data_IF_300896337480
#
_entry.id   IF_300896337480
#
_cell.length_a   1.000
_cell.length_b   1.000
_cell.length_c   1.000
_cell.angle_alpha   90.00
_cell.angle_beta   90.00
_cell.angle_gamma   90.00
#
_symmetry.space_group_name_H-M   'P 1'
#
loop_
_entity.id
_entity.type
_entity.pdbx_description
1 polymer ?
#
# COMPACT_ATOMS: atom_id res chain seq x y z
N UNK A 1 -16.45 6.64 -13.35
CA UNK A 1 -16.58 5.34 -13.15
C UNK A 1 -16.31 4.83 -11.32
N UNK A 2 -17.58 3.94 -11.51
CA UNK A 2 -18.33 3.68 -9.91
C UNK A 2 -16.94 2.74 -9.21
N UNK A 3 -17.11 2.71 -8.08
CA UNK A 3 -16.20 1.76 -7.74
C UNK A 3 -17.43 0.20 -7.68
N UNK A 4 -16.76 -0.87 -7.49
CA UNK A 4 -17.28 -2.21 -7.38
C UNK A 4 -17.47 -2.64 -6.16
N UNK A 5 -17.85 -3.02 -5.56
CA UNK A 5 -17.94 -4.00 -4.19
C UNK A 5 -18.32 -5.06 -3.99
N UNK A 6 -17.52 -6.02 -4.18
CA UNK A 6 -18.14 -7.52 -4.10
C UNK A 6 -17.76 -8.14 -2.64
N UNK A 7 -18.90 -8.62 -2.21
CA UNK A 7 -18.41 -9.86 -1.05
C UNK A 7 -18.65 -11.17 -1.16
N UNK A 8 -17.37 -12.21 -0.61
CA UNK A 8 -17.03 -13.49 -1.09
C UNK A 8 -16.72 -14.07 0.05
N UNK A 9 -17.11 -15.53 0.08
CA UNK A 9 -17.05 -16.07 1.70
C UNK A 9 -16.02 -17.45 0.87
N UNK A 10 -14.93 -17.96 1.32
CA UNK A 10 -14.34 -19.02 1.12
C UNK A 10 -14.25 -20.21 2.34
N UNK A 11 -14.83 -20.87 1.96
CA UNK A 11 -15.00 -22.13 3.21
C UNK A 11 -13.67 -22.20 3.04
N UNK A 12 -12.91 -22.73 4.18
CA UNK A 12 -11.58 -22.96 4.77
C UNK A 12 -11.43 -23.94 5.73
N UNK A 13 -11.61 -25.49 5.18
CA UNK A 13 -11.28 -26.54 5.94
C UNK A 13 -9.99 -26.81 5.79
N UNK A 14 -9.20 -26.51 7.08
CA UNK A 14 -7.63 -26.70 7.11
C UNK A 14 -7.35 -27.09 8.29
N UNK A 15 -6.59 -28.33 8.36
CA UNK A 15 -6.01 -28.91 8.98
C UNK A 15 -4.64 -28.71 9.02
N UNK A 16 -4.10 -27.95 10.53
CA UNK A 16 -3.04 -27.85 10.79
C UNK A 16 -1.94 -29.04 10.24
N UNK A 17 -1.41 -29.61 9.26
CA UNK A 17 -1.30 -30.69 9.05
C UNK A 17 0.68 -30.07 9.18
N UNK A 18 1.38 -31.13 10.03
CA UNK A 18 2.48 -31.08 10.38
C UNK A 18 3.68 -31.25 9.53
N UNK A 19 3.42 -31.30 8.38
CA UNK A 19 4.02 -31.65 7.01
C UNK A 19 4.74 -30.16 6.24
N UNK A 20 3.97 -29.10 6.66
CA UNK A 20 4.63 -27.73 6.03
C UNK A 20 4.01 -27.98 4.77
N UNK A 21 2.67 -28.40 4.16
CA UNK A 21 2.02 -27.94 3.35
C UNK A 21 1.29 -27.04 3.56
N UNK A 22 0.88 -26.02 2.60
CA UNK A 22 -0.02 -24.95 2.22
C UNK A 22 -0.89 -25.85 1.62
N UNK A 23 -2.54 -25.13 1.93
CA UNK A 23 -3.49 -25.40 1.86
C UNK A 23 -4.11 -24.13 1.16
N UNK A 24 -4.71 -24.26 -0.31
CA UNK A 24 -5.53 -23.34 -1.04
C UNK A 24 -6.83 -23.77 -0.92
N UNK A 25 -8.07 -22.39 -0.65
CA UNK A 25 -9.30 -22.45 -0.64
C UNK A 25 -9.81 -22.95 -2.06
N UNK A 26 -10.99 -22.99 -2.40
CA UNK A 26 -11.37 -22.70 -3.03
C UNK A 26 -11.26 -21.23 -4.57
N UNK A 27 -11.46 -21.77 -5.31
CA UNK A 27 -11.34 -19.93 -5.95
C UNK A 27 -12.63 -19.69 -6.44
N UNK A 28 -12.51 -18.33 -6.79
CA UNK A 28 -13.76 -17.41 -7.18
C UNK A 28 -13.40 -16.73 -8.09
N UNK A 29 -14.27 -16.37 -8.89
CA UNK A 29 -13.77 -15.95 -10.13
C UNK A 29 -14.33 -14.53 -9.95
N UNK A 30 -13.97 -13.10 -9.43
CA UNK A 30 -14.03 -12.02 -9.43
C UNK A 30 -13.26 -10.74 -10.52
N UNK A 31 -13.48 -9.88 -11.11
CA UNK A 31 -12.78 -8.91 -11.55
C UNK A 31 -11.67 -9.33 -12.73
N UNK A 32 -12.12 -10.50 -13.45
CA UNK A 32 -11.09 -11.32 -14.86
C UNK A 32 -10.07 -11.86 -13.74
N UNK A 33 -10.25 -12.28 -12.36
CA UNK A 33 -9.09 -12.92 -12.19
C UNK A 33 -9.65 -14.15 -11.06
N UNK A 34 -8.88 -14.99 -10.77
CA UNK A 34 -9.34 -15.90 -9.70
C UNK A 34 -8.68 -15.67 -8.35
N UNK A 35 -9.60 -15.66 -7.58
CA UNK A 35 -9.25 -14.86 -6.03
C UNK A 35 -9.24 -16.35 -5.40
N UNK A 36 -8.26 -16.83 -4.20
CA UNK A 36 -8.36 -17.90 -3.18
C UNK A 36 -7.57 -17.20 -2.28
N UNK A 37 -8.09 -17.80 -0.87
CA UNK A 37 -6.72 -17.50 0.55
C UNK A 37 -5.88 -19.30 0.33
N UNK A 38 -5.04 -18.55 0.58
CA UNK A 38 -3.40 -19.78 1.19
C UNK A 38 -3.54 -19.35 2.45
N UNK A 39 -3.41 -21.06 3.02
CA UNK A 39 -2.94 -20.74 4.26
C UNK A 39 -1.90 -21.65 4.63
N UNK A 40 -0.91 -20.79 5.01
CA UNK A 40 0.22 -21.61 5.55
C UNK A 40 0.98 -21.73 6.92
N UNK A 41 1.61 -23.11 7.21
CA UNK A 41 2.05 -23.23 8.62
C UNK A 41 3.46 -22.13 8.91
N UNK A 42 3.08 -21.40 10.25
CA UNK A 42 4.33 -20.97 10.43
C UNK A 42 5.17 -21.41 10.74
N UNK A 43 6.64 -21.60 9.80
CA UNK A 43 8.04 -22.34 10.43
C UNK A 43 8.18 -21.90 11.79
N UNK A 44 8.48 -22.82 12.95
CA UNK A 44 9.36 -22.77 14.04
C UNK A 44 8.04 -22.64 15.43
N UNK A 45 6.41 -22.43 14.39
CA UNK A 45 5.77 -22.13 16.03
C UNK A 45 4.85 -23.37 15.20
N UNK A 46 4.17 -24.21 16.37
CA UNK A 46 3.63 -25.57 16.20
C UNK A 46 2.33 -25.18 16.08
N UNK A 47 1.54 -23.72 16.54
CA UNK A 47 0.26 -23.64 16.82
C UNK A 47 -0.42 -22.49 15.84
N UNK A 48 0.41 -21.82 15.17
CA UNK A 48 0.03 -20.44 14.19
C UNK A 48 0.25 -21.15 12.66
N UNK A 49 -0.87 -20.41 11.98
CA UNK A 49 -0.50 -20.28 10.41
C UNK A 49 -0.88 -18.81 9.88
N UNK A 50 -0.44 -18.77 8.92
CA UNK A 50 -1.03 -17.18 8.11
C UNK A 50 -1.84 -17.73 6.99
N UNK A 51 -2.87 -16.71 6.61
CA UNK A 51 -3.69 -16.87 5.48
C UNK A 51 -3.29 -15.53 5.05
N UNK A 52 -2.99 -16.08 3.55
CA UNK A 52 -2.72 -15.00 2.67
C UNK A 52 -4.00 -15.06 1.80
N UNK A 53 -4.41 -13.88 1.30
CA UNK A 53 -5.15 -13.74 0.05
C UNK A 53 -4.52 -13.38 -1.41
N UNK A 54 -4.82 -14.83 -2.68
CA UNK A 54 -3.91 -14.73 -3.63
C UNK A 54 -4.89 -14.40 -5.21
N UNK A 55 -4.20 -14.22 -5.96
CA UNK A 55 -5.30 -13.97 -6.84
C UNK A 55 -3.98 -14.53 -8.46
N UNK A 56 -5.05 -15.10 -9.72
CA UNK A 56 -4.36 -15.77 -10.40
C UNK A 56 -5.13 -14.96 -11.59
N UNK A 57 -4.41 -14.85 -12.91
CA UNK A 57 -5.17 -14.25 -14.07
C UNK A 57 -6.37 -15.60 -14.41
N UNK A 58 -7.15 -15.05 -15.01
CA UNK A 58 -8.05 -16.11 -15.61
C UNK A 58 -7.60 -16.37 -17.16
N UNK A 59 -7.30 -14.85 -17.64
CA UNK A 59 -6.62 -14.85 -19.10
C UNK A 59 -4.97 -13.81 -19.51
N UNK A 60 -4.45 -14.27 -19.82
CA UNK A 60 -3.36 -13.34 -20.31
C UNK A 60 -3.81 -12.64 -21.53
N UNK A 61 -4.68 -12.44 -21.87
CA UNK A 61 -4.86 -11.28 -22.65
C UNK A 61 -5.44 -9.95 -22.08
N UNK A 62 -6.11 -10.55 -20.71
CA UNK A 62 -6.37 -9.25 -19.89
C UNK A 62 -5.66 -9.16 -18.65
N UNK A 63 -4.33 -8.84 -18.79
CA UNK A 63 -2.95 -8.43 -18.17
C UNK A 63 -3.10 -7.21 -17.69
N UNK A 64 -4.21 -7.08 -16.68
CA UNK A 64 -4.72 -6.10 -15.70
C UNK A 64 -4.34 -6.24 -14.10
N UNK A 65 -3.27 -5.46 -13.53
CA UNK A 65 -3.24 -4.89 -12.46
C UNK A 65 -4.61 -4.39 -11.90
N UNK A 66 -4.92 -4.49 -10.27
CA UNK A 66 -6.24 -4.42 -9.81
C UNK A 66 -5.42 -3.55 -8.52
N UNK A 67 -5.86 -2.30 -8.42
CA UNK A 67 -5.88 -1.43 -7.33
C UNK A 67 -7.36 -2.09 -6.35
N UNK A 68 -7.31 -2.16 -5.26
CA UNK A 68 -8.31 -2.66 -4.21
C UNK A 68 -7.94 -2.40 -2.78
N UNK A 69 -9.21 -2.40 -2.39
CA UNK A 69 -9.29 -2.00 -0.83
C UNK A 69 -9.84 -3.75 -0.34
N UNK A 70 -9.40 -4.84 0.23
CA UNK A 70 -10.31 -5.61 0.71
C UNK A 70 -9.96 -5.82 2.36
N UNK A 71 -10.85 -6.55 2.65
CA UNK A 71 -10.86 -7.37 4.43
C UNK A 71 -10.70 -8.65 4.34
N UNK A 72 -10.38 -8.94 4.82
CA UNK A 72 -10.87 -10.75 5.53
C UNK A 72 -10.39 -10.68 6.87
N UNK A 73 -11.73 -11.72 6.86
CA UNK A 73 -12.02 -12.00 8.28
C UNK A 73 -13.00 -13.28 8.63
N UNK A 74 -12.43 -13.81 9.84
CA UNK A 74 -12.37 -15.39 9.45
C UNK A 74 -13.77 -15.20 10.94
N UNK A 75 -14.73 -15.85 10.49
CA UNK A 75 -15.65 -16.24 11.13
C UNK A 75 -15.71 -17.94 11.44
N UNK A 76 -15.36 -18.58 13.13
CA UNK A 76 -15.10 -19.41 13.86
C UNK A 76 -16.36 -19.67 14.45
N UNK A 77 -17.07 -20.85 14.20
CA UNK A 77 -18.10 -21.02 15.35
C UNK A 77 -17.43 -21.57 16.71
N UNK A 78 -16.57 -22.03 16.68
CA UNK A 78 -15.71 -22.93 17.36
C UNK A 78 -14.81 -20.98 18.96
N UNK A 79 -14.84 -20.56 17.68
CA UNK A 79 -13.96 -18.88 18.98
C UNK A 79 -15.22 -18.14 18.07
N UNK A 80 -15.98 -17.69 18.74
CA UNK A 80 -16.58 -16.41 18.15
C UNK A 80 -16.48 -15.14 18.61
N UNK A 81 -15.45 -15.40 19.71
CA UNK A 81 -15.59 -14.41 19.94
C UNK A 81 -14.16 -13.79 19.70
N UNK A 82 -13.22 -14.55 18.74
CA UNK A 82 -11.76 -14.30 18.16
C UNK A 82 -12.00 -13.81 16.93
N UNK A 83 -11.76 -12.07 16.73
CA UNK A 83 -11.91 -11.08 15.47
C UNK A 83 -10.36 -11.13 15.09
N UNK A 84 -10.45 -12.12 14.13
CA UNK A 84 -9.43 -12.00 13.17
C UNK A 84 -9.65 -11.88 12.39
N UNK A 85 -9.44 -10.23 11.60
CA UNK A 85 -9.71 -9.75 10.55
C UNK A 85 -7.94 -9.17 9.88
N UNK A 86 -8.20 -8.96 8.53
CA UNK A 86 -6.78 -8.32 8.11
C UNK A 86 -7.50 -7.12 7.22
N UNK A 87 -7.53 -5.96 7.20
CA UNK A 87 -7.61 -5.10 6.00
C UNK A 87 -6.52 -4.32 5.47
N UNK A 88 -7.07 -4.65 4.09
CA UNK A 88 -5.63 -4.37 3.28
C UNK A 88 -6.43 -2.81 2.51
N UNK A 89 -5.89 -1.66 2.38
CA UNK A 89 -6.15 -0.68 1.96
C UNK A 89 -5.06 -0.12 0.35
N UNK A 90 -5.71 0.18 -0.63
CA UNK A 90 -4.83 0.64 -1.66
C UNK A 90 -3.77 -0.32 -1.72
N UNK A 91 -4.24 -1.57 -1.95
CA UNK A 91 -3.34 -2.97 -2.47
C UNK A 91 -3.35 -2.73 -3.77
N UNK A 92 -2.11 -2.75 -4.62
CA UNK A 92 -2.00 -3.34 -6.33
C UNK A 92 -1.53 -4.69 -6.33
N UNK A 93 -2.65 -5.64 -6.71
CA UNK A 93 -3.22 -6.65 -6.97
C UNK A 93 -2.29 -6.72 -8.67
N UNK A 94 -1.43 -8.14 -8.35
CA UNK A 94 -0.61 -8.20 -9.82
C UNK A 94 -0.74 -9.94 -10.22
N UNK A 95 -0.49 -10.86 -11.08
CA UNK A 95 -0.52 -11.83 -11.05
C UNK A 95 0.99 -12.58 -10.77
N UNK A 96 1.82 -11.61 -10.07
CA UNK A 96 3.06 -12.32 -9.39
C UNK A 96 2.79 -11.87 -7.68
N UNK A 97 1.48 -11.45 -7.66
CA UNK A 97 1.05 -11.72 -6.12
C UNK A 97 1.56 -13.48 -5.47
N UNK A 98 2.51 -13.33 -5.15
CA UNK A 98 2.44 -14.58 -4.03
C UNK A 98 2.83 -15.00 -2.69
N UNK A 99 2.48 -15.55 -2.12
CA UNK A 99 2.81 -15.80 -0.42
C UNK A 99 4.38 -15.74 0.07
N UNK A 100 5.43 -15.95 -0.59
CA UNK A 100 6.99 -16.13 -0.71
C UNK A 100 6.95 -15.00 -0.92
N UNK A 101 6.63 -13.66 -1.57
CA UNK A 101 6.55 -12.41 -1.58
C UNK A 101 6.74 -11.70 -0.45
N UNK A 102 7.65 -11.05 0.01
CA UNK A 102 7.64 -10.15 1.65
C UNK A 102 6.62 -9.23 1.55
N UNK A 103 6.15 -8.71 0.28
CA UNK A 103 4.94 -7.59 0.20
C UNK A 103 4.08 -8.78 0.51
N UNK A 104 3.13 -9.57 0.64
CA UNK A 104 2.07 -9.68 0.64
C UNK A 104 1.77 -10.04 2.40
N UNK A 105 0.67 -9.45 2.45
CA UNK A 105 -0.49 -9.04 3.31
C UNK A 105 -0.90 -10.51 4.54
N UNK A 106 -0.47 -11.33 5.22
CA UNK A 106 -0.78 -11.97 6.07
C UNK A 106 -1.27 -11.42 7.36
N UNK A 107 -2.97 -12.71 7.83
CA UNK A 107 -3.62 -12.85 8.81
C UNK A 107 -2.75 -13.74 9.64
N UNK A 108 -2.24 -13.63 10.69
CA UNK A 108 -1.45 -14.79 11.20
C UNK A 108 -2.91 -15.25 12.40
N UNK A 109 -3.33 -16.39 12.71
CA UNK A 109 -3.92 -16.84 13.37
C UNK A 109 -3.25 -18.16 14.17
N UNK A 110 -3.12 -17.97 15.44
CA UNK A 110 -3.00 -18.36 16.71
C UNK A 110 -4.03 -19.67 16.95
N UNK A 111 -3.54 -20.80 17.04
CA UNK A 111 -4.23 -22.00 17.16
C UNK A 111 -5.10 -22.02 18.90
N UNK A 112 -6.13 -22.46 19.13
CA UNK A 112 -6.35 -22.56 20.89
C UNK A 112 -6.58 -24.23 20.97
N UNK A 113 -5.35 -24.70 21.59
CA UNK A 113 -5.36 -26.14 22.21
C UNK A 113 -4.17 -26.84 21.79
N UNK A 114 -3.99 -28.10 22.14
CA UNK A 114 -3.06 -29.38 21.80
C UNK A 114 -3.51 -29.74 19.98
N UNK A 115 -1.73 -30.07 19.82
CA UNK A 115 -1.42 -30.33 18.54
C UNK A 115 -2.53 -31.88 18.19
N UNK A 116 -2.94 -32.14 17.14
CA UNK A 116 -2.93 -30.92 16.18
C UNK A 116 -4.28 -30.06 16.05
N UNK A 117 -3.77 -29.06 15.91
CA UNK A 117 -4.84 -28.01 15.89
C UNK A 117 -5.19 -28.07 14.42
N UNK A 118 -7.19 -28.41 14.55
CA UNK A 118 -7.60 -27.95 13.45
C UNK A 118 -8.38 -27.17 13.32
N UNK A 119 -8.24 -25.98 12.23
CA UNK A 119 -9.22 -25.01 12.32
C UNK A 119 -10.10 -25.16 11.08
N UNK A 120 -11.46 -25.25 11.77
CA UNK A 120 -12.44 -25.16 10.70
C UNK A 120 -13.35 -23.83 11.26
N UNK A 121 -13.37 -23.10 10.02
CA UNK A 121 -13.79 -21.69 9.93
C UNK A 121 -13.74 -20.86 8.27
N UNK A 122 -15.18 -20.36 8.47
CA UNK A 122 -15.33 -19.49 7.19
C UNK A 122 -14.46 -17.96 6.86
N UNK A 123 -13.71 -18.17 6.15
CA UNK A 123 -13.13 -17.23 5.37
C UNK A 123 -14.25 -15.76 4.72
N UNK A 124 -14.26 -14.88 5.36
CA UNK A 124 -15.25 -13.76 4.47
C UNK A 124 -14.24 -12.64 4.27
N UNK A 125 -14.29 -12.55 2.51
CA UNK A 125 -13.32 -11.58 2.20
C UNK A 125 -14.00 -10.68 1.36
N UNK A 126 -14.11 -9.56 1.73
CA UNK A 126 -15.00 -8.41 1.06
C UNK A 126 -13.63 -7.42 0.39
N UNK A 127 -14.01 -7.33 -1.13
CA UNK A 127 -13.24 -6.90 -1.97
C UNK A 127 -14.03 -5.29 -2.39
N UNK A 128 -13.02 -4.27 -2.19
CA UNK A 128 -13.52 -3.37 -3.17
C UNK A 128 -12.80 -3.13 -4.26
N UNK A 129 -13.09 -2.78 -5.44
CA UNK A 129 -12.09 -2.39 -6.67
C UNK A 129 -12.13 -1.24 -6.43
N UNK A 130 -10.80 -0.44 -6.88
CA UNK A 130 -10.71 0.89 -7.24
C UNK A 130 -10.39 1.56 -8.51
N UNK A 131 -9.26 0.58 -9.27
CA UNK A 131 -9.20 0.64 -10.60
C UNK A 131 -8.75 -0.81 -11.09
N UNK A 132 -8.77 -0.70 -12.64
CA UNK A 132 -8.37 -1.91 -13.33
C UNK A 132 -7.10 -1.04 -14.21
N UNK A 133 -6.11 -1.78 -14.27
CA UNK A 133 -5.06 -0.87 -14.92
C UNK A 133 -4.36 -1.56 -16.30
N UNK A 134 -3.93 -0.86 -16.97
CA UNK A 134 -3.38 -1.71 -18.32
C UNK A 134 -1.61 -1.80 -17.55
N UNK A 135 -0.97 -2.98 -18.61
CA UNK A 135 0.70 -3.47 -17.84
C UNK A 135 1.90 -3.16 -19.06
N UNK A 136 1.64 -1.75 -19.74
CA UNK A 136 2.64 -1.70 -19.91
C UNK A 136 3.51 -2.00 -19.56
N UNK A 137 4.99 -2.16 -20.60
CA UNK A 137 6.84 -2.62 -20.29
C UNK A 137 7.06 -1.30 -20.62
N UNK A 138 7.49 -0.76 -19.40
CA UNK A 138 8.42 0.83 -19.53
C UNK A 138 9.84 0.30 -20.30
N UNK A 139 10.23 -0.84 -20.22
CA UNK A 139 11.32 -0.90 -20.81
C UNK A 139 12.28 -1.41 -22.22
N UNK A 140 10.92 -0.56 -22.96
CA UNK A 140 10.86 -0.72 -24.69
C UNK A 140 10.33 0.78 -25.12
N UNK A 141 11.20 1.05 -25.84
CA UNK A 141 10.65 2.52 -26.63
C UNK A 141 9.73 2.36 -27.61
N UNK A 142 8.37 3.09 -27.05
CA UNK A 142 7.52 3.05 -27.90
C UNK A 142 7.06 4.51 -28.47
N UNK A 143 6.13 4.79 -29.51
CA UNK A 143 5.77 6.05 -29.94
C UNK A 143 5.35 6.64 -28.83
N UNK A 144 4.56 5.73 -27.85
CA UNK A 144 3.99 6.43 -26.30
C UNK A 144 4.87 6.77 -24.81
N UNK A 145 6.52 5.80 -25.28
CA UNK A 145 6.93 5.52 -24.23
C UNK A 145 8.42 6.62 -25.15
N UNK A 146 8.40 7.60 -25.60
CA UNK A 146 9.55 8.13 -26.31
C UNK A 146 10.21 8.89 -25.48
N UNK A 147 10.78 8.70 -24.66
CA UNK A 147 12.07 9.55 -23.52
C UNK A 147 12.41 8.62 -22.48
N UNK A 148 13.62 8.48 -22.49
CA UNK A 148 14.36 7.44 -21.50
C UNK A 148 14.75 7.84 -20.70
N UNK A 149 14.45 7.41 -19.26
CA UNK A 149 15.41 7.84 -18.11
C UNK A 149 16.62 6.90 -17.75
N UNK A 150 17.39 7.47 -17.64
CA UNK A 150 18.61 6.13 -17.61
C UNK A 150 19.21 6.68 -16.57
N UNK A 151 19.96 5.19 -15.91
CA UNK A 151 20.90 5.02 -14.80
C UNK A 151 21.74 4.10 -14.62
N UNK A 152 23.04 4.42 -15.18
CA UNK A 152 23.76 3.57 -15.69
C UNK A 152 23.95 3.06 -16.89
N UNK A 153 23.39 1.37 -17.58
CA UNK A 153 23.25 0.93 -18.09
C UNK A 153 22.01 0.58 -18.56
N UNK A 154 20.96 0.51 -17.85
CA UNK A 154 19.45 0.70 -17.38
C UNK A 154 18.51 2.21 -17.88
N UNK A 155 17.59 1.62 -18.81
CA UNK A 155 16.43 2.68 -19.16
C UNK A 155 15.35 2.26 -18.77
N UNK A 156 14.35 3.20 -18.36
CA UNK A 156 13.15 2.93 -18.64
C UNK A 156 12.38 4.45 -19.52
N UNK A 157 11.89 4.00 -19.88
CA UNK A 157 10.81 4.71 -21.27
C UNK A 157 8.82 5.32 -20.80
N UNK A 158 9.17 6.17 -20.67
CA UNK A 158 8.37 7.06 -20.57
C UNK A 158 7.32 8.19 -21.79
N UNK A 159 6.42 8.64 -21.46
CA UNK A 159 5.20 9.33 -22.44
C UNK A 159 5.71 10.98 -21.49
N UNK A 160 6.58 11.34 -22.34
CA UNK A 160 6.86 13.03 -21.97
C UNK A 160 5.88 14.03 -21.89
N UNK A 161 4.89 13.80 -22.77
CA UNK A 161 3.69 14.28 -22.90
C UNK A 161 2.62 14.37 -21.91
N UNK A 162 2.82 12.98 -21.49
CA UNK A 162 2.17 12.82 -19.97
C UNK A 162 2.56 13.36 -18.57
N UNK A 163 4.08 13.17 -18.83
CA UNK A 163 4.75 13.77 -17.71
C UNK A 163 4.96 15.17 -17.33
N UNK A 164 4.68 16.16 -18.83
CA UNK A 164 4.83 16.98 -18.60
C UNK A 164 3.30 17.70 -17.98
N UNK A 165 1.93 17.19 -18.02
CA UNK A 165 1.02 17.07 -17.14
C UNK A 165 0.83 16.72 -15.84
N UNK A 166 2.14 16.36 -15.16
CA UNK A 166 1.90 16.36 -13.71
C UNK A 166 2.16 17.51 -13.02
N UNK A 167 2.11 18.81 -13.15
CA UNK A 167 2.48 19.37 -12.48
C UNK A 167 3.88 19.66 -11.77
N UNK A 168 4.83 19.75 -12.62
CA UNK A 168 6.47 19.32 -12.27
C UNK A 168 7.08 20.39 -13.02
N UNK A 169 7.85 21.18 -12.30
CA UNK A 169 8.71 22.14 -12.45
C UNK A 169 10.22 21.42 -13.34
N UNK A 170 10.17 19.89 -12.73
CA UNK A 170 11.51 19.50 -13.56
C UNK A 170 11.18 18.42 -14.62
N UNK A 171 9.44 17.79 -14.84
CA UNK A 171 9.36 17.75 -16.16
C UNK A 171 8.88 18.62 -17.38
N UNK A 172 8.69 19.85 -16.87
CA UNK A 172 8.46 20.62 -17.34
C UNK A 172 9.61 21.67 -18.21
N UNK A 173 10.66 21.66 -17.41
CA UNK A 173 12.06 21.73 -18.16
C UNK A 173 12.26 20.85 -19.04
N UNK A 174 11.93 19.39 -18.25
CA UNK A 174 12.39 18.82 -19.17
C UNK A 174 11.46 18.34 -20.56
N UNK A 175 10.46 18.52 -20.73
CA UNK A 175 9.55 18.88 -21.96
C UNK A 175 10.05 19.93 -23.18
N UNK A 176 10.69 21.00 -22.39
CA UNK A 176 11.20 22.19 -23.25
C UNK A 176 12.27 21.73 -23.59
N UNK A 177 13.39 21.13 -23.41
CA UNK A 177 14.53 20.14 -23.92
C UNK A 177 14.35 19.18 -24.74
N UNK A 178 12.95 18.01 -24.79
CA UNK A 178 12.80 17.65 -25.19
C UNK A 178 12.02 18.12 -26.82
N UNK A 179 11.60 19.27 -26.67
CA UNK A 179 11.17 20.18 -27.83
C UNK A 179 12.55 20.61 -28.66
N UNK A 180 13.51 20.58 -27.97
CA UNK A 180 15.24 20.67 -28.66
C UNK A 180 15.74 19.96 -28.99
N UNK A 181 15.49 18.63 -28.86
CA UNK A 181 15.44 17.38 -29.59
C UNK A 181 16.30 16.81 -28.28
N UNK A 182 16.02 16.62 -27.59
CA UNK A 182 16.73 15.73 -25.95
C UNK A 182 15.74 14.62 -26.53
N UNK A 183 16.18 13.34 -26.08
CA UNK A 183 15.37 12.24 -26.37
C UNK A 183 15.41 11.45 -24.66
N UNK A 184 16.44 11.85 -23.95
CA UNK A 184 17.08 11.16 -22.82
C UNK A 184 17.47 11.88 -21.34
N UNK A 185 17.47 11.73 -20.50
CA UNK A 185 18.16 12.30 -19.30
C UNK A 185 18.50 10.95 -18.33
N UNK A 186 19.31 11.98 -17.37
CA UNK A 186 20.46 10.63 -16.22
C UNK A 186 19.96 10.89 -15.28
N UNK A 187 19.75 9.80 -14.47
CA UNK A 187 19.36 10.19 -13.37
C UNK A 187 20.84 9.47 -11.99
N UNK A 188 21.07 9.60 -11.69
CA UNK A 188 22.88 9.49 -11.23
C UNK A 188 21.89 9.38 -9.74
N UNK A 189 21.14 10.34 -8.97
CA UNK A 189 20.96 10.05 -7.64
C UNK A 189 19.69 8.69 -7.01
N UNK A 190 19.66 8.61 -7.83
CA UNK A 190 18.08 7.77 -7.74
C UNK A 190 18.37 6.39 -8.25
N UNK A 191 18.59 5.41 -7.29
CA UNK A 191 18.69 3.86 -7.91
C UNK A 191 18.06 3.17 -9.11
N UNK A 192 18.25 2.22 -10.12
CA UNK A 192 17.37 1.98 -10.97
C UNK A 192 16.33 1.43 -10.58
N UNK A 193 15.85 0.50 -9.40
CA UNK A 193 15.03 0.11 -8.87
C UNK A 193 13.60 0.65 -8.41
N UNK A 194 14.01 1.83 -7.68
CA UNK A 194 13.52 3.11 -6.95
C UNK A 194 12.81 3.67 -8.28
N UNK A 195 13.66 4.32 -9.48
CA UNK A 195 13.05 5.22 -10.41
C UNK A 195 12.13 3.69 -11.31
N UNK A 196 12.23 3.02 -11.00
CA UNK A 196 10.98 2.00 -12.19
C UNK A 196 10.18 1.54 -11.08
N UNK A 197 10.36 1.92 -9.82
CA UNK A 197 9.05 1.72 -9.11
C UNK A 197 7.98 3.07 -9.34
N UNK A 198 8.83 4.24 -9.19
CA UNK A 198 8.59 5.49 -9.24
C UNK A 198 8.07 5.75 -10.59
N UNK A 199 8.67 5.74 -11.91
CA UNK A 199 8.08 5.56 -13.34
C UNK A 199 6.43 4.93 -13.80
N UNK A 200 6.69 3.33 -12.94
CA UNK A 200 5.63 2.46 -13.00
C UNK A 200 4.61 3.16 -12.57
N UNK A 201 4.56 3.55 -11.33
CA UNK A 201 3.57 4.02 -10.57
C UNK A 201 3.10 5.23 -11.12
N UNK A 202 3.82 6.50 -11.88
CA UNK A 202 3.64 7.46 -12.53
C UNK A 202 2.55 7.20 -14.24
N UNK A 203 3.52 6.51 -14.58
CA UNK A 203 2.93 6.00 -16.39
C UNK A 203 2.15 5.30 -16.48
N UNK A 204 2.69 4.05 -16.24
CA UNK A 204 2.29 2.57 -16.50
C UNK A 204 0.63 2.83 -16.86
N UNK A 205 0.03 3.20 -15.72
CA UNK A 205 -1.57 3.54 -15.60
C UNK A 205 -2.19 4.64 -16.08
N UNK A 206 -1.65 5.30 -16.55
CA UNK A 206 -2.40 6.50 -17.54
C UNK A 206 -2.58 7.82 -16.81
N UNK A 207 -2.51 7.47 -15.66
CA UNK A 207 -2.51 8.56 -14.27
C UNK A 207 -1.69 8.40 -13.14
N UNK A 208 -1.35 8.86 -12.28
CA UNK A 208 -0.22 8.13 -10.57
C UNK A 208 -1.61 7.53 -9.82
N UNK A 209 -0.44 6.34 -9.48
CA UNK A 209 -0.90 5.10 -8.52
C UNK A 209 -0.04 5.12 -7.91
N UNK A 210 -0.74 4.77 -6.33
CA UNK A 210 -0.19 4.82 -5.09
C UNK A 210 -0.52 3.29 -4.26
N UNK A 211 -0.17 3.14 -4.55
CA UNK A 211 -0.10 1.67 -3.26
C UNK A 211 0.84 1.72 -1.57
N UNK A 212 0.19 0.82 -0.81
CA UNK A 212 0.17 0.81 0.95
C UNK A 212 1.76 0.67 0.53
N UNK A 213 1.96 -0.12 0.00
CA UNK A 213 3.97 -0.60 -0.67
C UNK A 213 4.71 0.45 -1.10
N UNK A 214 4.82 1.26 -2.19
CA UNK A 214 5.51 2.12 -2.39
C UNK A 214 5.46 3.55 -2.00
N UNK A 215 3.91 3.63 -1.47
CA UNK A 215 3.50 5.33 -1.07
C UNK A 215 5.09 5.79 -0.20
N UNK A 216 6.17 5.47 0.62
CA UNK A 216 6.73 5.82 1.52
C UNK A 216 7.90 6.44 -0.12
N UNK A 217 8.32 5.68 -0.93
CA UNK A 217 9.51 5.83 -1.65
C UNK A 217 8.83 6.66 -2.94
N UNK A 218 7.23 6.98 -3.17
CA UNK A 218 6.59 7.64 -4.26
C UNK A 218 6.94 9.03 -3.44
N UNK A 219 6.71 9.58 -2.15
CA UNK A 219 6.32 10.37 -1.86
C UNK A 219 7.81 11.31 -1.84
N UNK A 220 8.87 10.50 -1.15
CA UNK A 220 10.00 10.80 -1.26
C UNK A 220 10.44 12.10 -3.14
N UNK A 221 10.48 10.33 -3.54
CA UNK A 221 10.90 11.25 -5.30
C UNK A 221 10.13 12.35 -5.52
N UNK A 222 8.75 12.36 -5.44
CA UNK A 222 7.74 12.57 -5.49
C UNK A 222 8.25 14.48 -5.08
N UNK A 223 8.62 14.83 -3.80
CA UNK A 223 9.28 15.86 -3.20
C UNK A 223 10.35 16.14 -3.58
N UNK A 224 11.52 15.14 -4.41
CA UNK A 224 12.78 15.84 -4.57
C UNK A 224 12.73 16.33 -6.27
N UNK A 225 11.34 15.37 -6.97
CA UNK A 225 10.93 16.06 -8.15
C UNK A 225 10.32 16.80 -9.14
N UNK A 226 9.50 17.06 -7.12
CA UNK A 226 8.47 18.36 -7.19
C UNK A 226 7.35 17.89 -8.50
N UNK A 227 6.81 16.83 -7.87
CA UNK A 227 5.61 16.40 -9.01
C UNK A 227 4.12 16.07 -7.87
N UNK A 228 3.71 17.47 -8.09
CA UNK A 228 2.45 17.82 -7.32
C UNK A 228 1.09 17.00 -7.43
N UNK A 229 1.17 16.56 -8.61
CA UNK A 229 0.09 15.32 -8.99
C UNK A 229 0.36 14.36 -8.02
N UNK A 230 1.54 13.60 -7.72
CA UNK A 230 1.98 12.87 -7.09
C UNK A 230 1.69 13.42 -5.20
N UNK A 231 2.38 14.25 -5.16
CA UNK A 231 2.16 14.58 -3.47
C UNK A 231 1.06 14.96 -3.29
N UNK A 232 -0.06 15.32 -4.21
CA UNK A 232 -1.78 15.48 -3.70
C UNK A 232 -2.41 14.31 -3.47
N UNK A 233 -2.17 13.04 -4.44
CA UNK A 233 -2.22 12.17 -4.37
C UNK A 233 -1.87 10.81 -3.09
N UNK A 234 -0.60 11.77 -2.44
CA UNK A 234 0.25 10.74 -1.07
C UNK A 234 -1.13 11.66 -0.27
N UNK A 235 -1.09 13.31 0.08
CA UNK A 235 -2.14 13.83 0.54
C UNK A 235 -3.33 12.55 0.93
N UNK A 236 -3.90 12.76 -0.26
CA UNK A 236 -5.01 12.04 -0.29
C UNK A 236 -5.34 10.82 0.38
N UNK A 237 -4.14 9.85 -0.05
CA UNK A 237 -3.89 8.59 0.66
C UNK A 237 -3.87 8.38 2.01
N UNK A 238 -3.10 9.52 2.25
CA UNK A 238 -2.79 9.60 3.70
C UNK A 238 -3.99 10.21 4.83
N UNK A 239 -4.57 10.90 4.30
CA UNK A 239 -6.26 11.72 4.71
C UNK A 239 -7.00 10.37 4.65
N UNK A 240 -7.36 9.49 4.16
CA UNK A 240 -8.00 8.36 3.92
C UNK A 240 -7.66 6.89 4.32
N UNK A 241 -6.21 6.97 4.25
CA UNK A 241 -5.80 5.74 5.20
C UNK A 241 -5.95 5.21 6.37
N UNK A 242 -6.83 3.99 6.87
CA UNK A 242 -7.30 4.12 8.09
C UNK A 242 -6.06 3.14 9.00
N UNK A 243 -4.84 2.32 7.84
CA UNK A 243 -3.96 1.96 8.66
C UNK A 243 -2.47 2.39 8.66
N UNK A 244 -2.46 3.43 8.62
CA UNK A 244 -1.51 4.82 8.47
C UNK A 244 -1.88 5.35 9.71
N UNK A 245 -1.05 5.62 11.33
CA UNK A 245 -1.49 5.89 12.46
C UNK A 245 -1.51 7.56 12.16
N UNK A 246 -2.65 8.30 13.03
CA UNK A 246 -2.20 9.89 12.95
C UNK A 246 -1.38 10.41 13.44
N UNK A 247 -0.50 9.80 13.95
CA UNK A 247 0.95 10.52 14.51
C UNK A 247 1.85 10.43 13.51
N UNK A 248 1.90 9.18 12.36
CA UNK A 248 2.62 9.03 11.12
C UNK A 248 2.49 9.96 10.21
N UNK A 249 0.96 10.40 10.24
CA UNK A 249 0.25 11.16 9.12
C UNK A 249 1.30 12.43 9.59
N UNK A 250 1.10 12.57 10.21
CA UNK A 250 1.01 14.35 10.88
C UNK A 250 2.94 14.38 10.64
N UNK A 251 3.83 13.51 11.02
CA UNK A 251 5.40 13.62 10.61
C UNK A 251 5.60 13.59 9.27
N UNK A 252 4.69 12.64 8.58
CA UNK A 252 4.87 12.90 6.59
C UNK A 252 4.40 14.24 6.42
N UNK A 253 3.41 14.52 7.03
CA UNK A 253 2.97 16.27 6.82
C UNK A 253 4.28 17.27 7.17
N UNK A 254 5.06 17.03 8.10
CA UNK A 254 6.38 17.87 8.46
C UNK A 254 7.63 17.99 7.35
N UNK A 255 7.71 16.67 7.69
CA UNK A 255 9.00 16.07 6.62
C UNK A 255 8.77 16.41 5.66
N UNK A 256 7.58 16.14 4.53
CA UNK A 256 7.79 16.70 3.21
C UNK A 256 6.41 17.61 2.98
N UNK A 257 6.56 18.95 3.90
CA UNK A 257 5.73 20.26 4.17
C UNK A 257 4.29 19.90 3.09
N UNK A 258 3.97 18.95 3.75
CA UNK A 258 2.59 18.66 3.32
C UNK A 258 1.46 19.66 4.27
N UNK A 259 1.38 20.58 3.34
CA UNK A 259 0.61 21.90 3.97
C UNK A 259 -0.62 21.66 3.99
N UNK A 260 -1.29 20.84 2.88
CA UNK A 260 -2.60 20.67 2.64
C UNK A 260 -3.45 19.81 3.82
N UNK A 261 -2.59 18.65 3.75
CA UNK A 261 -2.55 17.62 4.77
C UNK A 261 -2.83 17.69 6.22
N UNK A 262 -1.54 18.87 6.63
CA UNK A 262 -1.24 19.05 7.82
C UNK A 262 -2.65 20.07 8.48
N UNK A 263 -2.82 21.37 7.49
CA UNK A 263 -3.99 22.02 8.02
C UNK A 263 -5.45 21.21 8.38
N UNK A 264 -6.29 20.00 7.31
CA UNK A 264 -7.20 19.30 7.28
C UNK A 264 -6.96 18.09 8.62
N UNK A 265 -5.78 17.78 9.24
CA UNK A 265 -5.64 16.54 10.15
C UNK A 265 -5.79 17.82 10.89
N UNK A 266 -5.24 19.21 11.54
CA UNK A 266 -5.40 19.96 12.62
C UNK A 266 -7.28 20.67 12.59
N UNK A 267 -7.66 20.61 11.35
CA UNK A 267 -9.30 21.09 11.70
C UNK A 267 -10.44 19.44 11.75
N UNK A 268 -9.85 18.56 11.33
CA UNK A 268 -10.40 17.38 11.76
C UNK A 268 -10.16 16.72 13.40
N UNK A 269 -9.01 17.36 13.79
CA UNK A 269 -8.79 17.25 15.42
C UNK A 269 -9.15 18.29 16.53
N UNK A 270 -9.80 19.61 15.63
CA UNK A 270 -10.34 20.81 16.34
C UNK A 270 -11.79 20.64 16.27
N UNK A 271 -12.05 19.05 16.03
CA UNK A 271 -13.53 19.02 15.64
C UNK A 271 -13.74 17.69 17.02
N UNK A 272 -12.85 17.24 17.53
CA UNK A 272 -12.60 15.62 18.34
C UNK A 272 -12.66 16.62 19.89
N UNK A 273 -13.29 15.84 20.47
CA UNK A 273 -12.19 15.59 21.77
C UNK A 273 -10.95 16.24 22.33
N UNK A 274 -10.55 17.20 22.77
CA UNK A 274 -9.24 16.72 23.21
C UNK A 274 -8.19 15.45 23.21
N UNK A 275 -9.47 14.79 24.00
CA UNK A 275 -9.04 13.36 24.42
C UNK A 275 -8.57 12.36 23.31
N UNK A 276 -8.95 12.63 22.36
CA UNK A 276 -9.10 11.80 21.22
C UNK A 276 -7.37 11.66 20.36
N UNK A 277 -7.00 13.23 20.17
CA UNK A 277 -5.76 13.12 20.05
C UNK A 277 -4.63 12.69 20.94
N UNK A 278 -4.97 12.88 22.22
CA UNK A 278 -3.97 12.11 23.15
C UNK A 278 -4.29 10.43 23.00
N UNK A 279 -5.35 10.34 23.10
CA UNK A 279 -5.83 8.72 23.49
C UNK A 279 -4.29 7.95 21.86
N UNK A 280 -5.02 8.76 20.50
CA UNK A 280 -4.34 7.94 19.77
C UNK A 280 -2.54 8.24 19.61
N UNK A 281 -2.16 9.32 20.24
CA UNK A 281 -0.56 9.37 20.97
C UNK A 281 -0.26 8.02 21.39
N UNK A 282 -1.18 8.10 22.90
CA UNK A 282 -0.44 6.71 23.53
C UNK A 282 -0.70 5.54 22.99
N UNK A 283 -1.68 5.43 22.07
CA UNK A 283 -1.66 4.09 21.53
C UNK A 283 -0.66 3.54 20.83
N UNK A 284 -0.39 4.69 19.62
CA UNK A 284 0.36 4.50 19.02
C UNK A 284 2.04 4.46 19.69
N UNK A 285 2.08 5.15 20.55
CA UNK A 285 3.61 5.13 21.51
C UNK A 285 3.36 3.21 22.06
N UNK A 286 2.38 3.06 22.74
CA UNK A 286 2.75 1.81 23.22
C UNK A 286 2.43 0.52 22.31
N UNK A 287 2.24 0.61 21.54
CA UNK A 287 2.42 -0.20 19.85
C UNK A 287 3.72 -0.10 18.89
N UNK A 288 4.27 1.25 18.99
CA UNK A 288 5.90 1.27 18.25
C UNK A 288 6.57 1.10 19.47
N UNK A 289 6.66 0.74 20.72
CA UNK A 289 7.42 1.05 21.93
C UNK A 289 8.33 2.48 21.57
N UNK A 290 7.70 3.28 21.20
CA UNK A 290 8.39 4.60 21.45
C UNK A 290 8.30 5.46 22.27
N UNK A 291 8.77 6.26 22.81
CA UNK A 291 8.88 6.39 24.23
C UNK A 291 8.40 8.34 23.63
N UNK A 292 7.81 9.50 24.48
CA UNK A 292 7.74 10.44 24.02
C UNK A 292 8.91 11.71 23.42
N UNK A 293 10.20 11.24 23.81
CA UNK A 293 11.05 11.70 23.54
C UNK A 293 11.70 11.16 22.59
N UNK A 294 11.56 10.66 22.05
CA UNK A 294 11.70 10.08 20.37
C UNK A 294 10.85 11.39 19.31
N UNK A 295 9.27 11.50 19.28
CA UNK A 295 8.47 12.70 18.99
C UNK A 295 9.37 13.80 19.27
N UNK A 296 9.03 14.09 17.69
CA UNK A 296 9.16 15.62 17.13
C UNK A 296 8.48 16.90 18.00
N UNK A 297 8.85 17.52 18.44
CA UNK A 297 8.41 19.19 19.17
C UNK A 297 6.71 19.55 18.35
N UNK A 298 6.67 19.63 17.43
CA UNK A 298 5.88 19.70 16.58
C UNK A 298 4.83 18.63 16.83
N UNK A 299 5.18 17.69 16.43
CA UNK A 299 4.22 16.21 16.33
C UNK A 299 3.27 16.64 18.20
N UNK A 300 4.04 16.46 19.00
CA UNK A 300 3.39 16.22 20.44
C UNK A 300 2.40 18.04 20.09
N UNK A 301 3.02 19.55 19.50
CA UNK A 301 2.59 20.54 19.83
C UNK A 301 0.95 20.37 18.76
N UNK A 302 1.07 19.61 17.68
CA UNK A 302 -0.05 19.59 16.93
C UNK A 302 -1.26 18.55 17.52
N UNK A 303 -0.51 18.07 18.84
CA UNK A 303 -1.33 16.76 19.07
C UNK A 303 -1.96 17.23 20.67
N UNK A 304 -1.12 18.49 20.69
CA UNK A 304 -1.91 19.42 22.33
C UNK A 304 -1.25 18.91 23.63
N UNK A 305 0.12 18.24 22.93
CA UNK A 305 1.14 18.48 24.29
C UNK A 305 1.66 19.41 23.79
N UNK A 306 2.01 20.07 24.72
CA UNK A 306 2.33 21.18 24.80
C UNK A 306 3.90 21.14 26.28
N UNK A 307 4.84 21.80 25.75
CA UNK A 307 6.41 21.50 26.74
C UNK A 307 5.67 21.32 28.63
N UNK A 308 4.94 22.13 28.66
CA UNK A 308 4.61 22.51 29.80
C UNK A 308 4.19 21.09 30.90
N UNK A 309 3.36 19.79 29.96
CA UNK A 309 3.18 19.09 30.74
C UNK A 309 4.03 17.23 30.25
N UNK A 310 5.51 17.88 29.93
CA UNK A 310 6.20 16.68 30.42
C UNK A 310 7.20 16.78 31.71
N UNK A 311 6.90 15.68 32.24
CA UNK A 311 7.60 15.69 33.68
C UNK A 311 8.76 14.87 33.51
N UNK A 312 9.90 15.31 33.52
CA UNK A 312 11.81 14.88 33.38
C UNK A 312 11.98 13.91 34.89
#
# INVERSE_FOLDING_TARGET
>A
MGSRDYVVEFELDYVLNYDGSAVESNAIVVCDRQWFVVCHPVVGLSDCCQLAVQTRLVSVHTALDVLADYELTIISERYPNDNYRLVAEYELMNDQYTPEKSSCRKLVISGHGQPPVRFHGTVQFRLRELLRVFRPDLTVETETHNFAFTNGSEQVYANIFFLNTLDSVYFSELFERYKRGVRRDVLLNINYDHLLIFMTALCRYGKPVLDSYNFDLLLQLASELKVNKMIQLAEMYLMKSQTVPLVRKIEFALQYNLMALLKRLHHQLSLQPPMTALYALHTYLHDSGESLDHMHPTVLSVLGVEEDYIVY
#
